data_IF_254250027125
#
_entry.id   IF_254250027125
#
_cell.length_a   1.000
_cell.length_b   1.000
_cell.length_c   1.000
_cell.angle_alpha   90.00
_cell.angle_beta   90.00
_cell.angle_gamma   90.00
#
_symmetry.space_group_name_H-M   'P 1'
#
loop_
_entity.id
_entity.type
_entity.pdbx_description
1 polymer ?
#
# COMPACT_ATOMS: atom_id res chain seq x y z
N UNK A 1 1.31 21.95 4.07
CA UNK A 1 0.67 20.84 4.97
C UNK A 1 0.99 19.27 3.75
N UNK A 2 1.63 18.32 3.97
CA UNK A 2 1.74 16.96 3.56
C UNK A 2 0.12 16.68 3.51
N UNK A 3 0.06 16.46 2.73
CA UNK A 3 -1.79 15.62 2.78
C UNK A 3 -1.59 14.14 3.94
N UNK A 4 -2.47 13.91 4.46
CA UNK A 4 -2.10 12.83 5.47
C UNK A 4 -2.65 11.62 4.57
N UNK A 5 -1.75 10.71 4.46
CA UNK A 5 -2.07 9.67 4.14
C UNK A 5 -3.76 8.54 4.63
N UNK A 6 -4.41 7.92 3.93
CA UNK A 6 -5.49 7.37 3.93
C UNK A 6 -5.60 6.36 3.55
N UNK A 7 -6.92 5.62 3.86
CA UNK A 7 -6.88 4.02 2.90
C UNK A 7 -7.45 4.51 1.77
N UNK A 8 -7.91 5.18 1.47
CA UNK A 8 -8.71 6.43 0.24
C UNK A 8 -7.46 7.03 -1.01
N UNK A 9 -6.23 6.72 -0.19
CA UNK A 9 -4.68 7.44 -1.29
C UNK A 9 -4.89 6.35 -1.70
N UNK A 10 -3.66 6.81 -3.13
CA UNK A 10 -3.46 5.69 -4.39
C UNK A 10 -2.46 5.02 -3.64
N UNK A 11 -2.43 3.82 -4.21
CA UNK A 11 -1.55 2.41 -4.49
C UNK A 11 0.17 3.19 -4.64
N UNK A 12 -0.30 4.00 -6.11
CA UNK A 12 1.04 4.54 -6.54
C UNK A 12 1.80 5.84 -5.99
N UNK A 13 0.68 6.93 -6.00
CA UNK A 13 0.95 7.84 -5.01
C UNK A 13 1.51 7.13 -3.75
N UNK A 14 1.10 6.70 -2.73
CA UNK A 14 1.80 5.74 -2.27
C UNK A 14 3.61 5.23 -1.81
N UNK A 15 3.59 4.53 -2.89
CA UNK A 15 4.57 3.78 -3.48
C UNK A 15 5.64 5.28 -3.71
N UNK A 16 5.38 5.72 -4.64
CA UNK A 16 6.09 6.87 -4.47
C UNK A 16 6.66 7.90 -3.63
N UNK A 17 5.80 7.92 -2.54
CA UNK A 17 5.71 8.78 -1.53
C UNK A 17 6.92 8.08 -0.24
N UNK A 18 6.77 6.39 0.12
CA UNK A 18 7.17 5.93 0.69
C UNK A 18 8.02 4.62 -0.04
N UNK A 19 8.66 4.32 -0.52
CA UNK A 19 8.94 3.18 -1.25
C UNK A 19 9.62 1.97 -0.44
N UNK A 20 9.50 1.96 0.68
CA UNK A 20 9.86 1.16 1.28
C UNK A 20 8.78 0.25 1.87
N UNK A 21 7.40 0.88 1.38
CA UNK A 21 6.19 0.26 2.08
C UNK A 21 5.93 -0.93 0.75
N UNK A 22 6.89 -1.07 -0.57
CA UNK A 22 7.12 -2.31 -1.18
C UNK A 22 7.05 -3.62 -0.45
N UNK A 23 7.83 -3.24 0.73
CA UNK A 23 8.40 -4.39 1.49
C UNK A 23 7.13 -4.86 1.95
N UNK A 24 6.44 -4.30 2.96
CA UNK A 24 5.28 -4.23 3.75
C UNK A 24 4.21 -4.75 2.91
N UNK A 25 3.87 -4.75 1.75
CA UNK A 25 3.10 -5.31 0.80
C UNK A 25 3.20 -6.14 -0.16
N UNK A 26 4.57 -6.34 -0.19
CA UNK A 26 5.04 -7.84 -0.92
C UNK A 26 4.38 -8.83 -0.78
N UNK A 27 4.73 -9.41 0.48
CA UNK A 27 3.96 -10.76 0.85
C UNK A 27 2.45 -10.23 0.82
N UNK A 28 1.73 -9.25 0.62
CA UNK A 28 0.14 -9.45 1.05
C UNK A 28 -0.32 -9.17 -1.21
N UNK A 29 0.44 -9.62 -1.70
CA UNK A 29 0.00 -9.66 -2.68
C UNK A 29 0.76 -8.41 -4.14
N UNK A 30 1.38 -7.74 -3.23
CA UNK A 30 1.81 -6.90 -4.56
C UNK A 30 3.17 -7.23 -5.33
N UNK A 31 3.64 -8.30 -5.15
CA UNK A 31 4.51 -9.34 -5.59
C UNK A 31 3.76 -9.86 -6.93
N UNK A 32 2.78 -10.76 -6.75
CA UNK A 32 1.83 -11.53 -7.88
C UNK A 32 1.68 -10.01 -8.25
N UNK A 33 1.28 -8.62 -8.24
CA UNK A 33 0.92 -7.49 -9.31
C UNK A 33 2.25 -7.22 -10.07
N UNK A 34 3.21 -7.73 -9.36
CA UNK A 34 4.80 -6.98 -10.24
C UNK A 34 5.14 -8.15 -10.92
N UNK A 35 5.05 -9.59 -10.81
CA UNK A 35 5.59 -10.49 -11.51
C UNK A 35 4.18 -10.71 -12.95
N UNK A 36 2.97 -10.29 -12.92
CA UNK A 36 2.35 -10.30 -13.47
C UNK A 36 2.25 -8.96 -15.10
N UNK A 37 3.22 -8.07 -14.34
CA UNK A 37 3.47 -6.86 -15.00
C UNK A 37 2.28 -6.15 -14.88
N UNK A 38 1.34 -6.61 -13.96
CA UNK A 38 0.40 -5.50 -13.67
C UNK A 38 0.20 -4.59 -12.74
N UNK A 39 1.30 -4.69 -12.21
CA UNK A 39 1.45 -2.90 -11.22
C UNK A 39 0.90 -1.67 -11.79
N UNK A 40 2.00 -1.44 -12.51
CA UNK A 40 1.80 -0.13 -13.51
C UNK A 40 0.53 0.15 -14.33
N UNK A 41 0.18 -1.09 -14.56
CA UNK A 41 -1.51 -0.94 -14.83
C UNK A 41 -2.58 -0.22 -14.11
N UNK A 42 -2.49 -0.72 -12.97
CA UNK A 42 -3.27 -0.88 -12.00
C UNK A 42 -2.97 0.03 -10.51
N UNK A 43 -2.03 -0.12 -9.95
CA UNK A 43 -1.40 0.80 -9.18
C UNK A 43 -1.73 2.86 -9.35
N UNK A 44 -1.65 3.18 -10.41
CA UNK A 44 -2.66 4.48 -10.40
C UNK A 44 -3.91 4.12 -10.12
N UNK A 45 -5.10 3.50 -10.29
CA UNK A 45 -6.09 3.37 -10.34
C UNK A 45 -6.96 2.89 -9.00
N UNK A 46 -5.65 2.25 -8.02
CA UNK A 46 -6.07 1.57 -7.18
C UNK A 46 -6.11 1.96 -5.92
N UNK A 47 -6.96 2.35 -4.71
CA UNK A 47 -6.77 2.77 -3.46
C UNK A 47 -5.24 1.78 -2.74
N UNK A 48 -5.46 2.24 -1.12
CA UNK A 48 -4.85 1.37 -0.32
C UNK A 48 -5.79 0.17 -0.15
N UNK A 49 -7.47 0.63 0.31
CA UNK A 49 -8.71 -0.36 0.79
C UNK A 49 -8.58 -1.35 -0.73
N UNK A 50 -8.57 -0.80 -2.22
CA UNK A 50 -9.18 -1.50 -3.16
C UNK A 50 -7.95 -2.44 -3.28
N UNK A 51 -6.21 -2.09 -3.06
CA UNK A 51 -5.69 -3.08 -2.91
C UNK A 51 -5.76 -4.19 -1.97
N UNK A 52 -6.35 -3.52 -0.63
CA UNK A 52 -6.94 -4.70 0.15
C UNK A 52 -7.98 -5.66 -0.45
N UNK A 53 -8.67 -5.72 -0.71
CA UNK A 53 -10.21 -6.09 -1.14
C UNK A 53 -9.68 -6.97 -2.37
N UNK A 54 -8.96 -6.43 -3.70
CA UNK A 54 -8.14 -7.36 -4.78
C UNK A 54 -7.68 -8.58 -4.63
N UNK A 55 -7.03 -7.90 -3.12
CA UNK A 55 -6.08 -9.62 -2.69
C UNK A 55 -6.53 -10.11 -1.91
N UNK A 56 -8.36 -10.09 -1.56
CA UNK A 56 -8.79 -10.81 -0.63
C UNK A 56 -8.37 -10.68 0.94
N UNK A 57 -7.81 -9.88 1.96
CA UNK A 57 -7.05 -9.88 2.67
C UNK A 57 -8.60 -9.64 4.01
N UNK A 58 -8.16 -10.42 4.80
CA UNK A 58 -9.39 -10.17 6.09
C UNK A 58 -9.02 -9.22 6.78
N UNK A 59 -9.47 -8.70 7.99
CA UNK A 59 -9.70 -7.86 8.87
C UNK A 59 -8.62 -7.57 9.46
N UNK A 60 -8.26 -8.96 10.24
CA UNK A 60 -6.76 -8.80 10.96
C UNK A 60 -5.60 -8.43 10.12
N UNK A 61 -5.24 -8.85 8.79
CA UNK A 61 -4.24 -8.61 8.45
C UNK A 61 -4.19 -6.83 7.50
N UNK A 62 -5.39 -6.56 7.37
CA UNK A 62 -5.52 -5.10 6.83
C UNK A 62 -5.32 -4.24 8.01
N UNK A 63 -5.17 -4.69 9.05
CA UNK A 63 -5.19 -3.72 10.47
C UNK A 63 -3.61 -4.14 10.84
N UNK A 64 -3.15 -4.99 10.40
CA UNK A 64 -1.57 -5.13 11.03
C UNK A 64 -0.77 -4.72 9.63
N UNK A 65 -0.82 -4.44 8.48
CA UNK A 65 -0.19 -3.92 7.86
C UNK A 65 -0.92 -2.67 7.52
N UNK A 66 -1.89 -1.72 7.90
CA UNK A 66 -2.24 -0.43 8.00
C UNK A 66 -1.37 -0.25 9.21
N UNK A 67 -1.16 -0.37 10.21
CA UNK A 67 -0.35 -0.09 11.14
C UNK A 67 0.70 0.06 11.13
N UNK A 68 1.51 -1.40 10.06
CA UNK A 68 2.91 -1.33 9.77
C UNK A 68 3.34 0.20 8.54
N UNK A 69 2.30 0.39 7.89
CA UNK A 69 2.08 1.48 7.10
C UNK A 69 2.46 2.58 7.87
N UNK A 70 1.85 3.04 9.36
CA UNK A 70 1.65 4.33 9.73
C UNK A 70 2.90 4.16 10.60
N UNK A 71 3.44 3.21 10.81
CA UNK A 71 4.47 3.69 11.56
C UNK A 71 5.44 3.85 10.37
N UNK A 72 6.02 3.22 9.42
CA UNK A 72 6.69 3.73 8.26
C UNK A 72 6.68 4.98 8.12
N UNK A 73 5.37 5.45 8.30
CA UNK A 73 4.84 7.38 7.64
C UNK A 73 5.68 7.69 8.33
N UNK A 74 5.59 7.20 9.53
CA UNK A 74 6.10 8.84 11.08
C UNK A 74 7.07 8.61 11.17
N UNK A 75 8.15 7.15 11.18
CA UNK A 75 9.58 7.46 11.06
C UNK A 75 10.53 8.28 9.97
N UNK A 76 9.67 8.24 8.76
CA UNK A 76 9.94 8.97 7.35
C UNK A 76 10.07 10.42 8.00
N UNK A 77 9.42 11.07 8.52
CA UNK A 77 8.71 12.38 8.91
C UNK A 77 9.36 12.93 10.15
N UNK A 78 10.20 12.31 10.80
CA UNK A 78 11.13 12.54 12.22
C UNK A 78 12.68 12.72 11.81
#
# INVERSE_FOLDING_TARGET
MKERVTLDTNLKELLERYPDIRNILWDYGLNRLEEEELLDVVADKLTIKGFFRLMDLDEDDQGKIWLEIQNLIRESEE
#
